data_IF_412056731092
#
_entry.id   IF_412056731092
#
_cell.length_a   1.000
_cell.length_b   1.000
_cell.length_c   1.000
_cell.angle_alpha   90.00
_cell.angle_beta   90.00
_cell.angle_gamma   90.00
#
_symmetry.space_group_name_H-M   'P 1'
#
loop_
_entity.id
_entity.type
_entity.pdbx_description
1 polymer ?
#
# COMPACT_ATOMS: atom_id res chain seq x y z
N UNK A 1 16.92 23.09 -9.79
CA UNK A 1 15.61 21.82 -9.90
C UNK A 1 15.44 21.57 -7.98
N UNK A 2 14.35 22.03 -7.93
CA UNK A 2 14.09 21.82 -6.81
C UNK A 2 13.95 19.96 -6.55
N UNK A 3 14.86 19.75 -5.36
CA UNK A 3 15.23 18.41 -5.07
C UNK A 3 13.80 18.02 -4.42
N UNK A 4 13.55 16.75 -4.68
CA UNK A 4 12.11 16.10 -4.30
C UNK A 4 12.43 15.54 -2.79
N UNK A 5 11.98 16.13 -2.12
CA UNK A 5 12.06 15.54 -0.76
C UNK A 5 11.20 14.31 -0.03
N UNK A 6 11.74 13.27 0.28
CA UNK A 6 10.80 11.89 0.57
C UNK A 6 9.48 12.07 1.29
N UNK A 7 10.05 13.54 1.77
CA UNK A 7 8.47 14.16 2.50
C UNK A 7 7.23 15.03 1.76
N UNK A 8 7.88 15.24 0.76
CA UNK A 8 7.30 15.83 -0.13
C UNK A 8 6.19 15.14 -1.02
N UNK A 9 7.22 14.05 -1.31
CA UNK A 9 6.54 13.12 -2.26
C UNK A 9 5.43 11.99 -1.13
N UNK A 10 5.60 11.75 0.67
CA UNK A 10 4.97 11.60 0.76
C UNK A 10 3.44 12.12 1.27
N UNK A 11 3.73 13.43 1.53
CA UNK A 11 2.41 14.55 1.51
C UNK A 11 1.41 14.50 -0.16
N UNK A 12 2.34 14.50 -0.76
CA UNK A 12 1.43 14.42 -2.21
C UNK A 12 0.91 13.12 -3.17
N UNK A 13 1.64 11.75 -2.01
CA UNK A 13 1.03 10.54 -2.18
C UNK A 13 -0.29 10.62 -1.50
N UNK A 14 -0.19 10.98 -0.41
CA UNK A 14 -1.52 10.95 0.88
C UNK A 14 -2.95 10.65 -0.02
N UNK A 15 -4.09 10.10 0.36
CA UNK A 15 -4.81 9.84 -0.31
C UNK A 15 -4.42 9.03 -1.51
N UNK A 16 -3.48 9.20 -2.18
CA UNK A 16 -3.49 8.89 -3.88
C UNK A 16 -3.09 7.38 -3.79
N UNK A 17 -2.93 6.44 -2.39
CA UNK A 17 -1.91 5.62 -2.35
C UNK A 17 -2.57 4.34 -3.74
N UNK A 18 -3.93 4.39 -3.33
CA UNK A 18 -4.87 3.42 -3.91
C UNK A 18 -4.53 3.56 -5.72
N UNK A 19 -4.55 4.88 -6.02
CA UNK A 19 -4.44 4.91 -7.78
C UNK A 19 -3.07 4.71 -7.95
N UNK A 20 -1.85 4.96 -7.38
CA UNK A 20 -0.47 5.32 -7.29
C UNK A 20 -0.22 3.52 -7.04
N UNK A 21 -0.85 3.04 -6.56
CA UNK A 21 -0.07 0.99 -6.44
C UNK A 21 -1.09 0.80 -7.84
N UNK A 22 -2.49 0.98 -8.10
CA UNK A 22 -3.20 0.73 -9.55
C UNK A 22 -2.34 1.09 -10.45
N UNK A 23 -1.79 1.96 -10.95
CA UNK A 23 -1.15 2.54 -11.69
C UNK A 23 0.72 1.70 -12.22
N UNK A 24 0.86 0.93 -10.90
CA UNK A 24 1.89 0.15 -10.62
C UNK A 24 1.89 -1.54 -10.77
N UNK A 25 0.28 -1.74 -11.05
CA UNK A 25 -0.07 -2.69 -11.72
C UNK A 25 -0.83 -3.91 -10.50
N UNK A 26 -1.14 -3.27 -9.17
CA UNK A 26 -2.17 -3.56 -8.54
C UNK A 26 -3.30 -3.57 -8.32
N UNK A 27 -4.39 -4.59 -8.48
CA UNK A 27 -5.66 -4.84 -8.54
C UNK A 27 -6.31 -3.70 -7.81
N UNK A 28 -7.37 -2.87 -8.35
CA UNK A 28 -8.02 -2.29 -7.25
C UNK A 28 -8.64 -3.15 -6.10
N UNK A 29 -8.77 -3.98 -6.62
CA UNK A 29 -9.73 -5.01 -5.33
C UNK A 29 -8.73 -5.15 -4.02
N UNK A 30 -7.47 -4.75 -4.41
CA UNK A 30 -6.24 -5.13 -3.00
C UNK A 30 -6.73 -3.57 -2.10
N UNK A 31 -7.23 -2.90 -2.27
CA UNK A 31 -7.42 -1.46 -1.98
C UNK A 31 -8.71 -1.70 -1.09
N UNK A 32 -9.68 -2.56 -1.67
CA UNK A 32 -11.23 -2.50 -1.07
C UNK A 32 -10.78 -2.23 0.70
N UNK A 33 -12.71 -2.04 1.54
CA UNK A 33 -12.33 -2.42 3.07
C UNK A 33 -12.16 -3.59 2.93
N UNK A 34 -12.58 -4.42 2.71
CA UNK A 34 -12.44 -6.10 2.80
C UNK A 34 -11.58 -6.68 3.48
N UNK A 35 -11.64 -7.59 4.34
CA UNK A 35 -10.26 -7.82 4.96
C UNK A 35 -10.12 -9.29 4.08
N UNK A 36 -9.33 -9.79 4.93
CA UNK A 36 -8.42 -11.06 3.97
C UNK A 36 -8.22 -10.86 2.64
N UNK A 37 -7.61 -10.19 1.64
CA UNK A 37 -6.86 -10.33 0.46
C UNK A 37 -5.74 -10.80 -0.06
N UNK A 38 -5.65 -11.70 -1.70
CA UNK A 38 -4.28 -11.49 -1.23
C UNK A 38 -3.16 -10.63 -1.41
N UNK A 39 -2.26 -10.96 -0.75
CA UNK A 39 -0.90 -10.03 -0.84
C UNK A 39 0.13 -10.11 -2.09
N UNK A 40 0.19 -8.92 -2.42
CA UNK A 40 1.04 -9.46 -3.69
C UNK A 40 2.62 -9.11 -3.47
N UNK A 41 3.16 -8.65 -1.94
CA UNK A 41 4.24 -8.98 -1.90
C UNK A 41 4.63 -10.72 -0.99
N UNK A 42 3.81 -11.42 -0.90
CA UNK A 42 4.12 -12.84 -0.06
C UNK A 42 2.93 -14.32 -0.66
N UNK A 43 2.18 -13.22 -1.73
CA UNK A 43 1.50 -14.06 -2.66
C UNK A 43 0.33 -15.17 -1.74
N UNK A 44 0.40 -14.47 -0.55
CA UNK A 44 -0.54 -15.21 0.51
C UNK A 44 -2.13 -14.94 -0.43
N UNK A 45 -3.50 -15.31 0.17
CA UNK A 45 -4.78 -15.67 -0.05
C UNK A 45 -5.82 -14.47 0.71
N UNK A 46 -5.06 -14.72 2.23
CA UNK A 46 -6.27 -14.09 2.73
C UNK A 46 -5.56 -13.46 4.25
N UNK A 47 -4.35 -13.34 4.02
CA UNK A 47 -3.49 -12.71 4.76
C UNK A 47 -3.05 -10.86 4.97
N UNK A 48 -3.36 -10.04 3.60
CA UNK A 48 -3.56 -9.25 3.61
C UNK A 48 -4.97 -7.92 4.10
N UNK A 49 -4.93 -6.97 4.36
CA UNK A 49 -5.76 -5.72 4.86
C UNK A 49 -5.08 -4.24 4.88
N UNK A 50 -6.03 -3.61 4.17
CA UNK A 50 -5.68 -1.95 4.07
C UNK A 50 -6.13 -2.02 5.07
N UNK A 51 -5.32 -0.93 5.71
CA UNK A 51 -5.61 -0.15 7.31
C UNK A 51 -5.79 0.92 7.08
N UNK A 52 -5.46 1.96 5.94
CA UNK A 52 -4.96 3.50 5.85
C UNK A 52 -5.07 3.41 4.47
N UNK A 53 -5.72 4.14 3.39
CA UNK A 53 -6.13 4.84 2.43
C UNK A 53 -5.51 6.45 2.15
N UNK A 54 -5.12 6.38 3.34
CA UNK A 54 -4.53 8.09 3.18
C UNK A 54 -3.09 7.83 3.35
N UNK A 55 -2.36 7.19 4.36
CA UNK A 55 -1.10 6.71 4.25
C UNK A 55 -0.35 5.90 4.02
N UNK A 56 -1.70 4.95 2.96
CA UNK A 56 -1.36 3.87 2.14
C UNK A 56 -0.76 2.59 3.21
N UNK A 57 -1.31 2.56 4.20
CA UNK A 57 -0.86 1.78 5.41
C UNK A 57 -1.59 0.59 4.69
N UNK A 58 -0.93 -0.48 4.77
CA UNK A 58 -1.17 -1.88 4.79
C UNK A 58 -0.86 -2.98 5.80
N UNK A 59 -1.59 -3.92 6.58
CA UNK A 59 -0.84 -5.04 7.35
C UNK A 59 -1.18 -6.34 6.59
N UNK A 60 -0.26 -6.87 6.70
CA UNK A 60 0.16 -8.67 5.89
C UNK A 60 0.64 -9.45 7.50
N UNK A 61 -0.06 -10.43 7.40
CA UNK A 61 0.02 -11.49 8.69
C UNK A 61 1.25 -11.99 8.33
N UNK A 62 1.82 -12.05 7.16
CA UNK A 62 2.93 -13.38 6.58
C UNK A 62 4.18 -12.75 6.49
N UNK A 63 4.40 -11.34 6.62
CA UNK A 63 5.33 -10.29 6.24
C UNK A 63 6.08 -10.51 7.61
N UNK A 64 7.32 -10.90 7.76
CA UNK A 64 8.50 -10.06 8.78
C UNK A 64 8.22 -8.49 8.99
N UNK A 65 7.78 -8.35 9.85
CA UNK A 65 7.26 -6.63 10.00
C UNK A 65 5.28 -6.68 9.89
N UNK A 66 5.03 -7.63 9.65
CA UNK A 66 3.45 -7.32 10.02
C UNK A 66 2.40 -6.12 8.91
N UNK A 67 3.25 -5.87 8.32
CA UNK A 67 2.93 -4.58 7.37
C UNK A 67 3.75 -3.42 7.46
N UNK A 68 3.04 -2.30 6.08
CA UNK A 68 3.76 -1.06 5.59
C UNK A 68 3.24 0.04 5.48
N UNK A 69 3.29 1.06 4.60
CA UNK A 69 2.83 1.94 3.85
C UNK A 69 3.11 1.66 2.85
N UNK A 70 2.41 2.92 1.99
CA UNK A 70 2.47 2.96 0.32
C UNK A 70 3.74 2.67 -0.15
N UNK A 71 4.61 3.01 0.49
CA UNK A 71 5.99 2.87 -0.28
C UNK A 71 6.58 1.66 -0.26
N UNK A 72 6.21 1.34 1.44
CA UNK A 72 6.66 -0.37 1.20
C UNK A 72 6.00 -1.28 0.11
N UNK A 73 5.43 -0.76 -0.68
CA UNK A 73 4.15 -1.70 -1.75
C UNK A 73 5.04 -1.16 -3.63
N UNK A 74 5.71 0.17 -3.10
CA UNK A 74 6.57 0.40 -4.34
C UNK A 74 8.17 -0.08 -4.68
#
# INVERSE_FOLDING_TARGET
>A
MPRLDAETVRYAASGRWASILTALGLSADTFSSKRNRPCPCCGGTDRFQWIDKDAGRFVCRALEGQGGDGFALV
#
